data_IF_307912041004
#
_entry.id   IF_307912041004
#
_cell.length_a   1.000
_cell.length_b   1.000
_cell.length_c   1.000
_cell.angle_alpha   90.00
_cell.angle_beta   90.00
_cell.angle_gamma   90.00
#
_symmetry.space_group_name_H-M   'P 1'
#
loop_
_entity.id
_entity.type
_entity.pdbx_description
1 polymer ?
#
# COMPACT_ATOMS: atom_id res chain seq x y z
N UNK A 1 7.23 45.97 20.87
CA UNK A 1 8.52 45.15 21.07
C UNK A 1 7.42 44.86 22.87
N UNK A 2 7.79 43.11 23.21
CA UNK A 2 7.99 42.70 24.29
C UNK A 2 8.69 41.20 23.68
N UNK A 3 10.05 40.76 24.25
CA UNK A 3 10.63 39.62 23.78
C UNK A 3 10.31 38.21 23.38
N UNK A 4 10.19 37.51 22.08
CA UNK A 4 10.43 36.06 22.25
C UNK A 4 11.40 35.53 23.21
N UNK A 5 11.17 34.54 24.31
CA UNK A 5 11.65 33.72 24.51
C UNK A 5 11.85 32.43 23.95
N UNK A 6 13.06 32.38 23.31
CA UNK A 6 13.54 30.67 22.90
C UNK A 6 13.92 29.49 24.16
N UNK A 7 12.69 28.64 23.91
CA UNK A 7 13.04 27.59 25.20
C UNK A 7 14.03 26.49 24.09
N UNK A 8 15.46 26.96 24.27
CA UNK A 8 16.33 25.76 24.22
C UNK A 8 15.97 24.67 25.46
N UNK A 9 15.71 23.32 25.07
CA UNK A 9 15.54 21.96 26.00
C UNK A 9 17.19 21.55 25.29
N UNK A 10 18.18 22.10 26.12
CA UNK A 10 19.39 20.99 25.99
C UNK A 10 18.77 19.91 26.64
N UNK A 11 18.81 18.66 26.56
CA UNK A 11 18.79 17.07 27.30
C UNK A 11 20.45 16.17 27.36
N UNK A 12 20.38 16.00 28.41
CA UNK A 12 21.96 16.04 28.41
C UNK A 12 22.03 14.83 28.11
N UNK A 13 23.15 14.37 27.46
CA UNK A 13 24.10 13.28 27.33
C UNK A 13 24.74 12.77 28.34
N UNK A 14 23.97 11.98 29.37
CA UNK A 14 24.96 11.10 30.10
C UNK A 14 25.13 9.72 29.64
N UNK A 15 27.01 9.70 29.27
CA UNK A 15 27.91 8.96 28.65
C UNK A 15 28.06 8.31 30.14
N UNK A 16 27.56 6.85 30.14
CA UNK A 16 28.41 5.71 31.54
C UNK A 16 29.07 5.20 30.62
N UNK A 17 30.30 5.47 30.78
CA UNK A 17 31.40 4.74 30.54
C UNK A 17 31.42 3.76 31.65
N UNK A 18 31.09 2.14 31.07
CA UNK A 18 30.93 0.78 32.03
C UNK A 18 32.89 0.32 31.76
N UNK A 19 33.98 0.59 32.71
CA UNK A 19 34.70 0.08 32.87
C UNK A 19 34.84 -1.29 33.13
N UNK A 20 35.33 -2.43 32.49
CA UNK A 20 35.25 -3.79 32.26
C UNK A 20 36.49 -3.62 32.99
N UNK A 21 37.19 -4.06 34.17
CA UNK A 21 38.10 -4.39 35.11
C UNK A 21 37.64 -6.03 34.49
N UNK A 22 39.19 -6.37 33.95
CA UNK A 22 39.91 -7.98 33.56
C UNK A 22 40.25 -8.54 34.65
N UNK A 23 39.51 -9.94 34.28
CA UNK A 23 39.93 -11.47 35.23
C UNK A 23 40.45 -12.40 34.09
N UNK A 24 41.42 -12.75 34.40
CA UNK A 24 41.79 -13.89 33.97
C UNK A 24 40.85 -14.90 33.89
N UNK A 25 40.24 -15.63 33.58
CA UNK A 25 40.18 -17.20 34.40
C UNK A 25 40.85 -18.45 33.26
N UNK A 26 41.28 -19.05 33.29
CA UNK A 26 42.25 -20.26 32.97
C UNK A 26 41.81 -21.14 31.97
N UNK A 27 42.37 -21.51 31.21
CA UNK A 27 42.13 -22.36 29.99
C UNK A 27 40.82 -23.58 30.09
N UNK A 28 39.79 -23.42 30.50
CA UNK A 28 39.23 -24.27 30.03
C UNK A 28 38.81 -24.83 28.13
N UNK A 29 39.09 -26.13 28.02
CA UNK A 29 38.92 -27.13 26.47
C UNK A 29 37.62 -26.43 26.24
N UNK A 30 37.11 -25.54 24.93
CA UNK A 30 36.16 -25.07 24.53
C UNK A 30 35.70 -26.14 23.68
N UNK A 31 35.00 -27.21 24.12
CA UNK A 31 34.24 -27.56 22.96
C UNK A 31 33.53 -26.79 21.94
N UNK A 32 33.86 -26.44 20.66
CA UNK A 32 33.33 -25.75 19.63
C UNK A 32 31.66 -26.35 20.04
N UNK A 33 31.05 -25.60 20.36
CA UNK A 33 29.36 -25.54 20.35
C UNK A 33 29.05 -25.83 19.11
N UNK A 34 28.68 -26.52 18.33
CA UNK A 34 27.83 -26.66 17.29
C UNK A 34 27.22 -25.54 17.18
N UNK A 35 27.55 -24.91 15.69
CA UNK A 35 27.02 -24.20 15.28
C UNK A 35 25.61 -24.46 14.72
N UNK A 36 24.48 -24.44 15.38
CA UNK A 36 23.39 -24.96 14.30
C UNK A 36 23.50 -24.00 13.02
N UNK A 37 22.92 -25.00 11.83
CA UNK A 37 23.25 -24.45 10.35
C UNK A 37 22.48 -22.91 10.49
N UNK A 38 22.98 -22.15 10.20
CA UNK A 38 22.31 -20.89 10.08
C UNK A 38 20.84 -20.64 9.15
N UNK A 39 20.40 -20.43 9.64
CA UNK A 39 18.87 -21.23 8.59
C UNK A 39 19.08 -20.29 7.50
N UNK A 40 18.80 -21.01 6.39
CA UNK A 40 19.02 -20.56 5.13
C UNK A 40 18.40 -18.92 4.85
N UNK A 41 18.70 -18.05 4.80
CA UNK A 41 17.98 -16.56 5.02
C UNK A 41 17.46 -16.94 3.44
N UNK A 42 16.25 -16.66 3.21
CA UNK A 42 15.42 -17.03 1.86
C UNK A 42 15.44 -15.48 1.64
N UNK A 43 16.03 -15.09 0.76
CA UNK A 43 16.43 -13.63 -0.21
C UNK A 43 15.12 -13.13 -0.33
N UNK A 44 14.95 -11.98 -0.20
CA UNK A 44 13.12 -11.44 -0.59
C UNK A 44 13.23 -12.01 -2.19
N UNK A 45 11.81 -12.19 -2.70
CA UNK A 45 11.73 -12.52 -3.99
C UNK A 45 11.24 -11.34 -4.99
N UNK A 46 11.18 -10.97 -6.20
CA UNK A 46 10.46 -9.74 -6.58
C UNK A 46 8.99 -9.51 -6.62
N UNK A 47 8.16 -10.76 -5.66
CA UNK A 47 7.02 -10.23 -5.84
C UNK A 47 6.54 -10.44 -4.27
N UNK A 48 5.95 -9.17 -3.85
CA UNK A 48 5.63 -8.75 -2.22
C UNK A 48 4.31 -8.64 -2.61
N UNK A 49 3.73 -9.77 -1.25
CA UNK A 49 2.41 -9.81 -1.06
C UNK A 49 1.66 -8.63 -0.15
N UNK A 50 0.43 -7.95 -0.57
CA UNK A 50 -0.13 -6.90 -0.39
C UNK A 50 -1.46 -7.64 0.34
N UNK A 51 -1.65 -6.71 1.69
CA UNK A 51 -2.33 -6.61 2.96
C UNK A 51 -2.98 -5.55 2.91
N UNK A 52 -3.95 -4.80 3.94
CA UNK A 52 -4.27 -3.76 4.55
C UNK A 52 -5.99 -3.65 4.32
N UNK A 53 -6.20 -2.23 4.50
CA UNK A 53 -7.79 -1.34 4.41
C UNK A 53 -8.31 -1.88 3.23
N UNK A 54 -7.49 -1.59 1.24
CA UNK A 54 -7.86 -2.10 0.59
C UNK A 54 -8.90 -0.73 -0.12
N UNK A 55 -9.93 -0.64 -0.67
CA UNK A 55 -10.47 0.45 -1.53
C UNK A 55 -11.34 1.14 -0.32
N UNK A 56 -11.52 2.13 -0.70
CA UNK A 56 -13.06 2.56 0.16
C UNK A 56 -13.47 3.66 -1.00
N UNK A 57 -14.74 3.36 -1.23
CA UNK A 57 -15.88 4.67 -1.87
C UNK A 57 -16.86 4.99 -1.29
N UNK A 58 -16.92 6.29 -1.51
CA UNK A 58 -17.97 6.78 -1.14
C UNK A 58 -19.29 7.16 -2.63
N UNK A 59 -20.08 6.26 -1.97
CA UNK A 59 -21.06 5.85 -3.14
C UNK A 59 -22.59 6.70 -3.06
N UNK A 60 -22.88 7.42 -1.74
CA UNK A 60 -23.83 8.51 -1.56
C UNK A 60 -23.20 9.50 -2.63
N UNK A 61 -22.17 10.03 -2.37
CA UNK A 61 -21.88 11.26 -2.81
C UNK A 61 -21.85 10.99 -4.71
N UNK A 62 -21.07 9.91 -4.92
CA UNK A 62 -21.38 9.65 -6.03
C UNK A 62 -22.26 9.63 -7.16
N UNK A 63 -23.01 8.81 -6.23
CA UNK A 63 -24.43 7.95 -7.33
C UNK A 63 -25.82 9.05 -7.12
N UNK A 64 -25.96 9.58 -5.70
CA UNK A 64 -26.85 10.19 -5.42
C UNK A 64 -28.10 9.16 -5.05
N UNK A 65 -27.27 8.24 -4.26
CA UNK A 65 -28.16 7.19 -3.70
C UNK A 65 -29.66 7.25 -3.16
N UNK A 66 -29.72 8.53 -2.19
CA UNK A 66 -31.17 9.09 -1.83
C UNK A 66 -31.88 9.31 -3.07
N UNK A 67 -31.26 9.82 -3.63
CA UNK A 67 -32.69 10.73 -4.45
C UNK A 67 -32.89 10.01 -5.34
N UNK A 68 -32.19 8.79 -5.93
CA UNK A 68 -32.45 7.76 -6.84
C UNK A 68 -33.49 6.63 -5.78
N UNK A 69 -33.35 6.79 -4.88
CA UNK A 69 -33.88 5.71 -3.79
C UNK A 69 -33.15 4.32 -4.21
N UNK A 70 -32.17 4.24 -4.57
CA UNK A 70 -30.93 3.35 -4.55
C UNK A 70 -30.28 3.18 -2.75
N UNK A 71 -29.92 1.58 -2.44
CA UNK A 71 -29.54 1.44 -1.34
C UNK A 71 -28.42 0.69 -1.84
N UNK A 72 -27.04 0.81 -1.28
CA UNK A 72 -25.79 0.45 -1.81
C UNK A 72 -25.28 -0.44 -0.44
N UNK A 73 -24.85 -1.81 -0.40
CA UNK A 73 -24.97 -3.04 0.30
C UNK A 73 -23.79 -3.76 0.46
N UNK A 74 -22.43 -3.86 1.40
CA UNK A 74 -21.65 -4.66 1.19
C UNK A 74 -21.72 -5.89 1.05
N UNK A 75 -21.13 -6.47 0.54
CA UNK A 75 -21.01 -8.26 0.32
C UNK A 75 -20.00 -8.70 -0.07
N UNK A 76 -20.01 -10.19 0.33
CA UNK A 76 -18.74 -11.14 0.42
C UNK A 76 -17.80 -10.59 1.56
N UNK A 77 -18.13 -10.01 2.42
CA UNK A 77 -17.07 -9.38 3.36
C UNK A 77 -16.60 -8.33 3.39
N UNK A 78 -17.15 -7.58 2.09
CA UNK A 78 -17.21 -5.68 2.22
C UNK A 78 -17.89 -5.14 3.33
N UNK A 79 -17.37 -4.45 3.57
CA UNK A 79 -18.15 -3.22 5.00
C UNK A 79 -19.47 -2.45 3.96
N UNK A 80 -20.25 -1.96 4.58
CA UNK A 80 -20.80 -0.21 4.32
C UNK A 80 -21.35 0.10 5.38
N UNK A 81 -21.53 1.49 5.72
CA UNK A 81 -21.72 2.12 6.82
C UNK A 81 -21.75 3.86 6.31
N UNK A 82 -23.29 4.03 6.10
CA UNK A 82 -23.49 5.52 5.95
C UNK A 82 -23.01 5.99 4.43
N UNK A 83 -23.28 4.56 3.49
CA UNK A 83 -23.21 5.04 2.04
C UNK A 83 -21.51 4.95 1.18
N UNK A 84 -20.36 4.96 2.45
CA UNK A 84 -19.22 3.95 1.93
C UNK A 84 -19.10 3.03 2.18
N UNK A 85 -18.56 2.25 1.14
CA UNK A 85 -18.28 1.02 0.70
C UNK A 85 -16.85 0.59 0.68
N UNK A 86 -16.27 -0.19 1.41
CA UNK A 86 -15.14 -0.96 1.72
C UNK A 86 -14.92 -1.91 1.72
N UNK A 87 -13.77 -2.03 0.85
CA UNK A 87 -13.55 -3.81 0.34
C UNK A 87 -12.06 -3.93 0.83
N UNK A 88 -12.15 -5.27 1.32
CA UNK A 88 -10.63 -5.51 1.66
C UNK A 88 -9.56 -6.01 0.96
N UNK A 89 -8.27 -5.60 1.18
CA UNK A 89 -7.24 -6.43 0.27
C UNK A 89 -7.38 -7.32 0.22
N UNK A 90 -8.03 -8.62 -0.90
CA UNK A 90 -7.95 -9.88 -0.99
C UNK A 90 -5.95 -10.58 -1.14
N UNK A 91 -6.42 -12.10 -0.62
CA UNK A 91 -5.66 -12.72 -0.85
C UNK A 91 -5.11 -13.05 -2.37
N UNK A 92 -3.56 -13.40 -2.75
CA UNK A 92 -2.63 -13.34 -3.91
C UNK A 92 -2.39 -11.65 -4.41
N UNK A 93 -3.22 -10.86 -3.56
CA UNK A 93 -2.34 -9.54 -4.23
C UNK A 93 -0.90 -9.12 -3.87
N UNK A 94 -0.28 -8.93 -5.56
CA UNK A 94 0.65 -8.65 -5.02
C UNK A 94 1.38 -7.87 -6.41
N UNK A 95 2.72 -7.16 -5.71
CA UNK A 95 3.46 -6.17 -5.80
C UNK A 95 4.30 -6.51 -6.44
N UNK A 96 4.92 -6.37 -8.09
CA UNK A 96 6.15 -7.06 -9.10
C UNK A 96 7.35 -5.83 -9.33
N UNK A 97 8.06 -5.88 -8.75
CA UNK A 97 9.48 -4.95 -8.83
C UNK A 97 10.52 -6.03 -9.54
N UNK A 98 11.24 -5.32 -9.65
CA UNK A 98 12.58 -5.40 -10.68
C UNK A 98 13.62 -4.66 -10.75
N UNK A 99 14.60 -4.49 -10.85
CA UNK A 99 15.44 -3.71 -11.14
C UNK A 99 15.57 -2.42 -10.19
N UNK A 100 14.96 -2.37 -8.98
CA UNK A 100 14.52 -1.14 -8.28
C UNK A 100 13.20 -0.26 -8.50
N UNK A 101 12.47 -0.74 -9.86
CA UNK A 101 11.75 -0.50 -10.47
C UNK A 101 9.86 -1.00 -10.27
N UNK A 102 9.09 -0.83 -10.03
CA UNK A 102 7.60 -1.36 -9.99
C UNK A 102 7.75 -1.70 -11.84
N UNK A 103 7.12 -3.24 -11.61
CA UNK A 103 6.96 -3.84 -12.92
C UNK A 103 5.52 -4.10 -13.30
N UNK A 104 5.04 -4.44 -12.09
CA UNK A 104 3.64 -4.26 -12.38
C UNK A 104 2.85 -5.09 -10.62
N UNK A 105 1.58 -5.80 -11.09
CA UNK A 105 1.32 -5.90 -9.88
C UNK A 105 -0.69 -6.10 -9.88
N UNK A 106 -1.10 -6.56 -8.83
CA UNK A 106 -2.50 -6.83 -8.54
C UNK A 106 -3.07 -6.99 -7.64
N UNK A 107 -4.08 -5.89 -7.25
CA UNK A 107 -4.74 -5.73 -5.79
C UNK A 107 -6.13 -6.68 -5.99
N UNK A 108 -6.17 -7.36 -5.56
CA UNK A 108 -7.64 -8.02 -5.55
C UNK A 108 -8.34 -7.73 -4.69
N UNK A 109 -10.08 -7.55 -4.51
CA UNK A 109 -10.56 -6.78 -3.29
C UNK A 109 -11.27 -8.05 -3.12
N UNK A 110 -11.70 -8.16 -1.63
CA UNK A 110 -12.92 -9.52 -1.20
C UNK A 110 -13.83 -8.43 -1.20
N UNK A 111 -14.71 -9.38 -1.73
CA UNK A 111 -16.31 -8.93 -1.48
C UNK A 111 -16.69 -8.04 -2.70
N UNK A 112 -17.66 -7.40 -2.36
CA UNK A 112 -18.55 -6.54 -3.51
C UNK A 112 -19.38 -5.39 -2.86
N UNK A 113 -20.00 -4.80 -3.54
CA UNK A 113 -21.06 -3.85 -3.49
C UNK A 113 -22.34 -4.34 -4.53
N UNK A 114 -23.66 -5.09 -3.75
CA UNK A 114 -24.90 -4.70 -3.60
C UNK A 114 -25.74 -3.64 -4.19
N UNK A 115 -26.06 -3.34 -5.52
CA UNK A 115 -27.28 -1.96 -5.09
C UNK A 115 -28.40 -2.45 -5.73
N UNK A 116 -29.64 -2.04 -4.81
CA UNK A 116 -30.87 -2.33 -4.90
C UNK A 116 -32.18 -1.26 -5.12
N UNK A 117 -32.92 -1.17 -5.93
CA UNK A 117 -33.91 -0.77 -5.95
C UNK A 117 -35.16 -1.13 -6.45
N UNK A 118 -35.92 -0.86 -5.13
CA UNK A 118 -37.67 -1.62 -5.10
C UNK A 118 -37.26 -3.20 -4.85
N UNK A 119 -37.36 -4.24 -6.07
CA UNK A 119 -37.09 -5.26 -6.27
C UNK A 119 -36.03 -6.13 -6.87
N UNK A 120 -35.47 -4.99 -7.72
CA UNK A 120 -34.09 -5.14 -8.56
C UNK A 120 -33.04 -5.10 -7.86
N UNK A 121 -32.29 -5.46 -8.25
CA UNK A 121 -30.32 -5.58 -7.83
C UNK A 121 -29.38 -6.30 -8.88
N UNK A 122 -28.24 -5.35 -8.60
CA UNK A 122 -27.23 -5.44 -9.26
C UNK A 122 -26.05 -6.13 -8.58
N UNK A 123 -25.16 -6.90 -8.51
CA UNK A 123 -24.07 -7.09 -7.42
C UNK A 123 -22.45 -6.65 -8.43
N UNK A 124 -21.49 -5.86 -8.15
CA UNK A 124 -20.58 -5.49 -8.82
C UNK A 124 -19.21 -6.08 -7.52
N UNK A 125 -18.68 -7.66 -8.33
CA UNK A 125 -17.89 -8.08 -7.31
C UNK A 125 -16.20 -8.36 -8.09
N UNK A 126 -15.54 -9.15 -7.33
CA UNK A 126 -14.28 -9.22 -7.70
C UNK A 126 -13.40 -8.35 -8.35
N UNK A 127 -13.70 -7.01 -7.95
CA UNK A 127 -13.09 -6.18 -8.01
C UNK A 127 -11.57 -6.00 -7.62
N UNK A 128 -10.86 -5.44 -9.54
CA UNK A 128 -9.47 -5.89 -9.36
C UNK A 128 -8.94 -4.71 -9.64
N UNK A 129 -7.37 -4.30 -9.24
CA UNK A 129 -6.74 -2.99 -9.79
C UNK A 129 -5.54 -3.99 -10.22
N UNK A 130 -5.08 -3.31 -11.71
CA UNK A 130 -4.09 -3.35 -12.28
C UNK A 130 -2.87 -2.46 -11.88
N UNK A 131 -1.84 -2.58 -11.11
CA UNK A 131 -1.22 -1.43 -10.51
C UNK A 131 -0.09 -0.85 -11.94
N UNK A 132 -0.15 -1.76 -12.90
CA UNK A 132 0.67 -1.16 -13.93
C UNK A 132 -0.09 -0.42 -14.66
N UNK A 133 -1.65 -0.47 -15.20
CA UNK A 133 -2.36 -0.07 -15.80
C UNK A 133 -3.10 1.16 -15.25
N UNK A 134 -3.26 0.98 -14.44
CA UNK A 134 -3.80 1.52 -13.03
C UNK A 134 -5.68 0.95 -13.39
N UNK A 135 -5.63 -0.04 -14.51
CA UNK A 135 -7.06 -0.10 -14.50
C UNK A 135 -8.26 -1.31 -13.95
N UNK A 136 -9.08 -0.52 -13.39
CA UNK A 136 -9.72 -1.56 -12.41
C UNK A 136 -10.88 -1.98 -13.23
N UNK A 137 -11.12 -3.48 -12.74
CA UNK A 137 -12.15 -4.55 -13.43
C UNK A 137 -12.92 -5.02 -12.46
N UNK A 138 -14.02 -5.37 -12.69
CA UNK A 138 -15.07 -5.95 -11.55
C UNK A 138 -16.24 -6.99 -12.81
N UNK A 139 -16.86 -8.18 -12.05
CA UNK A 139 -17.87 -8.42 -12.30
C UNK A 139 -18.86 -8.07 -12.06
N UNK A 140 -19.69 -7.68 -12.92
CA UNK A 140 -21.29 -7.14 -12.52
C UNK A 140 -22.22 -8.57 -13.35
N UNK A 141 -23.10 -8.63 -12.33
CA UNK A 141 -24.25 -9.98 -12.46
C UNK A 141 -24.85 -9.83 -11.04
N UNK A 142 -25.90 -10.73 -10.92
CA UNK A 142 -26.77 -10.93 -9.93
C UNK A 142 -26.50 -11.44 -8.98
N UNK A 143 -24.88 -11.93 -8.21
CA UNK A 143 -24.42 -12.62 -7.27
C UNK A 143 -22.95 -11.97 -7.07
N UNK A 144 -22.03 -12.07 -5.82
CA UNK A 144 -20.97 -11.95 -6.11
C UNK A 144 -20.26 -13.31 -6.83
N UNK A 145 -19.69 -12.68 -7.81
CA UNK A 145 -18.37 -13.56 -8.43
C UNK A 145 -18.66 -14.34 -9.49
N UNK A 146 -20.32 -13.72 -10.42
CA UNK A 146 -20.97 -14.28 -11.17
C UNK A 146 -21.36 -13.30 -11.61
N UNK A 147 -20.78 -13.34 -13.43
CA UNK A 147 -21.53 -12.11 -14.10
C UNK A 147 -20.03 -11.71 -15.29
N UNK A 148 -20.75 -10.90 -15.89
CA UNK A 148 -19.65 -10.47 -16.83
C UNK A 148 -18.22 -9.41 -16.39
N UNK A 149 -16.74 -9.95 -16.51
CA UNK A 149 -16.05 -8.92 -16.44
C UNK A 149 -15.86 -7.64 -17.32
N UNK A 150 -15.92 -6.47 -16.63
CA UNK A 150 -16.20 -5.55 -17.01
C UNK A 150 -14.73 -4.30 -16.46
N UNK A 151 -14.74 -3.84 -17.37
CA UNK A 151 -13.89 -2.27 -16.83
C UNK A 151 -14.73 -1.26 -16.44
N UNK A 152 -14.47 -1.39 -14.59
CA UNK A 152 -15.37 -0.16 -13.92
C UNK A 152 -14.53 1.28 -14.35
N UNK A 153 -13.29 1.29 -14.12
CA UNK A 153 -12.85 2.48 -14.09
C UNK A 153 -11.14 2.28 -14.40
N UNK A 154 -10.33 3.57 -13.96
CA UNK A 154 -8.81 3.80 -13.71
C UNK A 154 -8.53 4.47 -12.86
N UNK A 155 -7.46 4.29 -12.18
CA UNK A 155 -6.48 5.41 -11.03
C UNK A 155 -6.44 6.33 -12.04
N UNK A 156 -6.35 7.45 -11.31
CA UNK A 156 -5.70 8.96 -11.83
C UNK A 156 -4.45 9.00 -11.97
N UNK A 157 -4.04 9.16 -12.66
CA UNK A 157 -2.31 9.34 -12.76
C UNK A 157 -1.75 7.95 -12.02
N UNK A 158 -2.42 6.71 -12.43
CA UNK A 158 -1.52 5.21 -12.35
C UNK A 158 -0.34 5.17 -12.36
N UNK A 159 0.65 6.02 -12.66
CA UNK A 159 1.99 6.10 -13.12
C UNK A 159 2.87 6.82 -11.80
N UNK A 160 2.23 7.48 -11.08
CA UNK A 160 2.78 8.46 -9.87
C UNK A 160 2.33 7.10 -8.82
N UNK A 161 3.03 5.82 -7.60
CA UNK A 161 2.82 5.15 -6.64
C UNK A 161 3.55 6.08 -5.94
N UNK A 162 2.66 6.55 -4.69
CA UNK A 162 3.34 7.02 -3.42
C UNK A 162 3.34 6.09 -2.47
N UNK A 163 4.34 5.87 -1.32
CA UNK A 163 4.04 5.03 -0.74
C UNK A 163 5.22 5.97 0.90
N UNK A 164 4.36 5.24 1.79
CA UNK A 164 5.00 6.23 3.10
C UNK A 164 5.42 4.78 3.85
N UNK A 165 6.35 4.75 4.50
CA UNK A 165 7.00 4.10 5.41
C UNK A 165 6.33 4.06 7.00
N UNK A 166 5.84 3.19 7.77
CA UNK A 166 5.62 3.06 8.52
C UNK A 166 6.63 3.38 10.17
N UNK A 167 6.31 4.13 10.83
CA UNK A 167 7.37 4.58 12.15
C UNK A 167 7.96 3.51 12.77
N UNK A 168 8.87 3.17 12.77
CA UNK A 168 9.97 2.11 13.10
C UNK A 168 9.25 0.36 12.73
N UNK A 169 8.89 0.21 11.31
CA UNK A 169 8.40 -0.64 10.96
C UNK A 169 8.73 -1.20 9.69
N UNK A 170 9.05 -2.17 9.06
CA UNK A 170 9.19 -3.07 7.62
C UNK A 170 8.16 -2.68 6.75
N UNK A 171 7.22 -2.05 7.25
CA UNK A 171 5.79 -1.92 6.51
C UNK A 171 5.88 -0.55 6.23
N UNK A 172 5.26 -0.51 4.96
CA UNK A 172 4.57 0.62 4.15
C UNK A 172 3.35 0.58 3.70
N UNK A 173 2.76 1.66 3.50
CA UNK A 173 1.33 2.21 2.81
C UNK A 173 1.84 2.66 1.29
N UNK A 174 1.07 1.84 0.41
CA UNK A 174 1.13 2.41 -0.84
C UNK A 174 -0.45 2.64 -1.11
N UNK A 175 0.11 4.37 -1.59
CA UNK A 175 -1.71 5.15 -1.51
C UNK A 175 -1.53 4.75 -3.38
N UNK A 176 -2.37 3.92 -4.19
CA UNK A 176 -2.93 4.30 -5.71
C UNK A 176 -3.86 4.28 -6.04
N UNK A 177 -4.89 5.51 -5.14
CA UNK A 177 -5.89 6.42 -5.69
C UNK A 177 -5.55 7.94 -4.96
N UNK A 178 -4.58 8.64 -4.67
CA UNK A 178 -4.92 9.27 -4.44
C UNK A 178 -5.41 10.90 -5.09
N UNK A 179 -5.19 10.57 -6.45
CA UNK A 179 -5.78 11.56 -7.10
C UNK A 179 -7.45 10.79 -7.55
N UNK A 180 -7.69 10.20 -6.80
CA UNK A 180 -8.75 9.50 -6.76
C UNK A 180 -9.32 8.53 -7.83
N UNK A 181 -10.41 8.46 -8.80
CA UNK A 181 -10.96 6.87 -9.60
C UNK A 181 -11.52 7.65 -10.80
N UNK A 182 -11.25 7.36 -12.12
CA UNK A 182 -12.09 8.19 -13.16
C UNK A 182 -13.18 6.51 -13.30
N UNK A 183 -14.43 6.28 -13.56
CA UNK A 183 -15.26 5.69 -13.68
C UNK A 183 -15.73 6.03 -15.44
N UNK A 184 -16.33 4.52 -15.51
CA UNK A 184 -16.53 4.23 -16.91
C UNK A 184 -17.94 4.51 -17.00
N UNK A 185 -18.68 5.84 -17.52
CA UNK A 185 -19.71 6.48 -17.49
C UNK A 185 -20.93 5.10 -18.17
N UNK A 186 -20.22 4.70 -18.87
CA UNK A 186 -21.10 3.37 -19.85
C UNK A 186 -21.57 2.00 -18.76
N UNK A 187 -20.74 1.79 -17.91
CA UNK A 187 -21.00 1.11 -16.85
C UNK A 187 -21.57 1.26 -15.55
N UNK A 188 -21.59 2.50 -15.23
CA UNK A 188 -22.46 3.22 -14.39
C UNK A 188 -23.73 3.38 -14.95
N UNK A 189 -24.18 3.84 -16.41
CA UNK A 189 -25.77 3.79 -17.35
C UNK A 189 -25.98 2.39 -17.30
N UNK A 190 -25.26 1.44 -17.71
CA UNK A 190 -25.73 0.11 -17.48
C UNK A 190 -26.16 -0.12 -16.45
N UNK A 191 -25.66 -0.01 -14.89
CA UNK A 191 -25.84 -0.50 -13.89
C UNK A 191 -27.01 0.26 -13.66
N UNK A 192 -27.44 1.47 -13.59
CA UNK A 192 -28.92 1.71 -13.43
C UNK A 192 -29.71 1.37 -14.08
N UNK A 193 -29.74 1.33 -15.37
CA UNK A 193 -30.28 0.47 -16.28
C UNK A 193 -30.84 -0.72 -15.99
N UNK A 194 -30.06 -1.43 -15.10
CA UNK A 194 -30.36 -3.12 -14.16
C UNK A 194 -31.51 -2.35 -12.96
N UNK A 195 -31.06 -1.98 -12.12
CA UNK A 195 -31.52 -1.49 -11.09
C UNK A 195 -32.63 -0.46 -11.36
N UNK A 196 -32.91 -0.57 -12.79
CA UNK A 196 -34.21 1.01 -12.76
C UNK A 196 -34.02 2.29 -11.99
N UNK A 197 -33.15 2.73 -11.98
CA UNK A 197 -32.72 3.80 -11.89
C UNK A 197 -32.09 4.99 -13.30
N UNK A 198 -31.93 5.62 -13.28
CA UNK A 198 -31.25 6.80 -14.35
C UNK A 198 -29.81 7.69 -13.01
N UNK A 199 -28.91 6.71 -13.16
CA UNK A 199 -27.72 7.27 -13.07
C UNK A 199 -27.35 7.89 -14.19
N UNK A 200 -26.93 9.13 -14.24
CA UNK A 200 -26.44 10.11 -15.09
C UNK A 200 -24.75 10.66 -14.90
N UNK A 201 -23.78 10.07 -15.12
CA UNK A 201 -22.29 10.31 -14.92
C UNK A 201 -21.76 11.31 -15.93
N UNK A 202 -21.22 12.14 -15.53
CA UNK A 202 -20.43 12.58 -16.98
C UNK A 202 -18.83 11.87 -17.15
N UNK A 203 -18.78 11.40 -18.50
CA UNK A 203 -17.71 10.87 -18.50
C UNK A 203 -15.94 11.30 -18.17
N UNK A 204 -16.13 12.30 -17.65
CA UNK A 204 -14.79 12.69 -16.55
C UNK A 204 -14.99 12.85 -15.04
N UNK A 205 -15.99 11.83 -14.57
CA UNK A 205 -16.11 11.97 -13.57
C UNK A 205 -14.94 11.30 -12.74
N UNK A 206 -14.36 11.79 -11.89
CA UNK A 206 -13.56 11.02 -11.31
C UNK A 206 -14.03 11.46 -9.59
N UNK A 207 -13.88 10.49 -9.17
CA UNK A 207 -14.43 10.23 -7.77
C UNK A 207 -13.50 9.75 -6.50
N UNK A 208 -14.09 10.24 -5.43
CA UNK A 208 -12.74 10.81 -4.49
C UNK A 208 -12.60 9.06 -4.11
N UNK A 209 -11.56 8.53 -3.59
CA UNK A 209 -11.52 6.86 -3.72
C UNK A 209 -10.09 6.69 -2.52
N UNK A 210 -10.58 6.11 -1.42
CA UNK A 210 -8.92 5.56 -0.70
C UNK A 210 -8.35 4.28 -1.26
N UNK A 211 -7.36 4.00 -1.91
CA UNK A 211 -7.26 2.94 -2.29
C UNK A 211 -5.73 2.53 -1.78
N UNK A 212 -5.87 2.03 -0.48
CA UNK A 212 -4.70 1.93 0.53
C UNK A 212 -4.08 0.75 0.71
N UNK A 213 -3.13 -0.25 0.44
CA UNK A 213 -2.56 -1.07 0.21
C UNK A 213 -1.18 -1.39 1.94
N UNK A 214 -1.06 -2.55 1.76
CA UNK A 214 0.10 -2.03 3.03
C UNK A 214 0.78 -3.74 2.78
N UNK A 215 2.21 -3.33 2.82
CA UNK A 215 3.65 -4.35 2.24
C UNK A 215 4.21 -4.44 3.16
N UNK A 216 4.98 -5.41 2.92
CA UNK A 216 6.31 -5.77 3.73
C UNK A 216 7.21 -5.26 3.02
N UNK A 217 8.35 -4.50 3.24
CA UNK A 217 9.51 -4.45 2.92
C UNK A 217 10.94 -5.21 3.24
N UNK A 218 10.71 -6.79 4.19
CA UNK A 218 11.25 -7.16 4.69
C UNK A 218 10.64 -8.45 4.56
N UNK A 219 11.52 -9.52 4.49
CA UNK A 219 11.16 -10.87 4.82
C UNK A 219 12.25 -11.73 6.25
N UNK A 220 11.33 -11.92 7.44
CA UNK A 220 11.93 -12.21 8.41
C UNK A 220 12.71 -10.85 8.94
N UNK A 221 14.24 -11.06 8.84
CA UNK A 221 15.27 -10.10 9.35
C UNK A 221 16.05 -9.45 7.73
N UNK A 222 15.46 -9.66 6.70
CA UNK A 222 15.74 -9.27 5.43
C UNK A 222 14.98 -8.68 4.95
N UNK A 223 15.51 -7.43 4.50
CA UNK A 223 15.26 -6.30 3.97
C UNK A 223 15.39 -6.60 2.27
N UNK A 224 14.50 -6.29 1.54
CA UNK A 224 14.43 -6.24 0.24
C UNK A 224 14.73 -4.65 -0.35
N UNK A 225 15.89 -4.27 -0.70
CA UNK A 225 16.45 -3.08 -1.14
C UNK A 225 15.89 -2.50 -2.20
N UNK A 226 15.65 -3.69 -3.10
CA UNK A 226 15.12 -3.07 -5.00
C UNK A 226 13.42 -2.61 -4.48
N UNK A 227 12.87 -3.43 -3.82
CA UNK A 227 11.54 -3.07 -3.80
C UNK A 227 11.76 -1.37 -2.95
N UNK A 228 12.34 -1.75 -1.61
CA UNK A 228 12.78 0.02 -1.44
C UNK A 228 12.65 0.95 -2.10
N UNK A 229 13.52 0.41 -3.11
CA UNK A 229 14.31 1.61 -3.92
C UNK A 229 12.94 2.06 -5.17
N UNK A 230 12.62 0.66 -5.39
CA UNK A 230 11.18 0.67 -6.55
C UNK A 230 9.97 1.76 -5.91
N UNK A 231 9.69 1.86 -4.75
CA UNK A 231 8.82 2.38 -3.74
C UNK A 231 9.47 3.98 -3.83
N UNK A 232 10.57 4.42 -3.91
CA UNK A 232 11.42 5.47 -4.17
C UNK A 232 11.29 6.33 -2.74
N UNK A 233 11.29 5.37 -1.44
CA UNK A 233 11.61 5.21 -0.15
C UNK A 233 13.05 5.87 0.37
N UNK A 234 12.88 7.07 0.82
CA UNK A 234 14.55 7.48 1.25
C UNK A 234 14.63 7.24 2.81
N UNK A 235 15.39 6.22 2.51
CA UNK A 235 15.57 5.50 3.33
C UNK A 235 16.83 5.99 4.65
N UNK A 236 16.33 6.78 5.23
CA UNK A 236 16.95 6.45 6.74
C UNK A 236 16.09 5.98 7.54
N UNK A 237 16.53 4.88 7.21
CA UNK A 237 15.82 3.24 8.03
C UNK A 237 16.62 3.45 9.45
N UNK A 238 16.42 4.40 10.34
CA UNK A 238 16.90 4.29 11.97
C UNK A 238 16.41 2.71 12.67
N UNK A 239 16.50 1.29 11.30
CA UNK A 239 16.45 0.24 12.14
C UNK A 239 17.82 -0.01 12.53
N UNK A 240 18.12 0.18 13.82
CA UNK A 240 18.60 -0.11 14.75
C UNK A 240 17.75 -0.99 15.29
N UNK A 241 17.61 -2.11 14.29
CA UNK A 241 16.95 -3.54 14.41
C UNK A 241 18.20 -3.76 14.09
N UNK A 242 18.41 -5.05 15.28
CA UNK A 242 20.01 -5.99 15.07
C UNK A 242 19.84 -6.54 13.75
N UNK A 243 19.98 -6.22 12.44
CA UNK A 243 20.32 -7.06 11.42
C UNK A 243 21.40 -6.70 10.83
N UNK A 244 22.85 -6.15 11.82
CA UNK A 244 23.84 -6.40 11.16
C UNK A 244 23.98 -6.02 9.77
N UNK A 245 23.24 -4.91 9.12
CA UNK A 245 23.90 -4.34 7.80
C UNK A 245 23.87 -2.85 8.04
N UNK A 246 25.49 -2.68 7.78
CA UNK A 246 25.59 -1.07 7.73
C UNK A 246 24.91 0.01 6.64
N UNK A 247 24.01 0.53 6.53
CA UNK A 247 23.02 1.56 5.87
C UNK A 247 24.02 2.50 5.34
N UNK A 248 24.73 3.17 6.03
CA UNK A 248 25.54 3.88 5.52
C UNK A 248 26.18 3.59 4.42
N UNK A 249 26.32 2.49 3.80
CA UNK A 249 26.83 2.41 2.49
C UNK A 249 26.63 2.12 1.70
N UNK A 250 25.33 2.02 1.89
CA UNK A 250 24.20 1.69 0.19
C UNK A 250 23.86 3.10 -0.10
N UNK A 251 23.55 4.10 0.89
CA UNK A 251 23.16 5.65 0.09
C UNK A 251 24.30 6.49 -0.59
N UNK A 252 25.67 6.03 -0.11
CA UNK A 252 26.84 6.30 -1.00
C UNK A 252 26.94 6.11 -2.39
N UNK A 253 26.17 5.32 -3.12
CA UNK A 253 25.91 5.22 -4.52
C UNK A 253 24.99 6.16 -5.43
N UNK A 254 24.01 7.30 -4.92
CA UNK A 254 23.36 7.99 -5.92
C UNK A 254 22.85 9.35 -5.57
N UNK A 255 24.24 9.50 -4.60
CA UNK A 255 24.25 11.32 -4.34
C UNK A 255 25.50 11.40 -5.59
N UNK A 256 24.41 11.79 -6.67
CA UNK A 256 25.70 12.38 -7.81
C UNK A 256 25.38 13.21 -7.05
N UNK A 257 26.50 13.90 -6.09
CA UNK A 257 27.36 15.54 -5.98
C UNK A 257 28.27 15.39 -7.11
N UNK A 258 27.64 16.28 -8.57
CA UNK A 258 28.63 16.72 -9.39
C UNK A 258 28.83 17.93 -8.28
N UNK A 259 30.42 17.37 -8.37
CA UNK A 259 31.45 18.55 -7.10
C UNK A 259 32.18 18.68 -8.82
N UNK A 260 31.61 19.49 -9.39
CA UNK A 260 32.32 20.43 -10.72
C UNK A 260 34.08 20.58 -10.40
N UNK A 261 34.73 19.74 -10.29
CA UNK A 261 36.37 20.11 -10.29
C UNK A 261 36.74 20.59 -11.44
N UNK A 262 36.29 22.18 -11.08
CA UNK A 262 36.52 23.38 -12.08
C UNK A 262 38.00 23.57 -11.48
N UNK A 263 38.74 23.52 -12.48
CA UNK A 263 40.40 23.69 -12.57
C UNK A 263 40.35 25.19 -11.80
N UNK A 264 41.30 25.50 -10.78
CA UNK A 264 42.00 26.18 -10.92
C UNK A 264 42.68 26.17 -9.65
#
# INVERSE_FOLDING_TARGET
MPLMTAYRRVSAVAVAALLISGIAAPAAMAATPDRAPAASVVAPGPNTVLVGAGLSLDLEDLLDLEAHGIVAVGVGGAAAVDGEVSLKVGKNSVLTHKNKKIVGGKVLLQGGVELRKGGKKVVVSDVAVDIRTGLITAKVGAKVGVGSLVRLGSLVKSDEVYAQLHDQSSKATLYLAEDGIALNASVLADLGTRIGACIEVDTDTVVDADLDVVLDLAVGSVVDVDLVAALGLDVALGLDVDLGIDLDAILDLDLGLDLDLGIL
#
